data_IF_803247177347
#
_entry.id   IF_803247177347
#
_cell.length_a   1.000
_cell.length_b   1.000
_cell.length_c   1.000
_cell.angle_alpha   90.00
_cell.angle_beta   90.00
_cell.angle_gamma   90.00
#
_symmetry.space_group_name_H-M   'P 1'
#
loop_
_entity.id
_entity.type
_entity.pdbx_description
1 polymer ?
#
# COMPACT_ATOMS: atom_id res chain seq x y z
N UNK A 1 -6.81 1.99 9.41
CA UNK A 1 -6.36 0.94 8.22
C UNK A 1 -5.90 0.00 9.66
N UNK A 2 -6.48 -1.43 9.53
CA UNK A 2 -6.38 -2.09 10.79
C UNK A 2 -5.92 -3.47 9.96
N UNK A 3 -4.53 -3.80 10.79
CA UNK A 3 -4.19 -4.93 10.74
C UNK A 3 -4.73 -5.86 11.58
N UNK A 4 -5.06 -7.49 11.23
CA UNK A 4 -5.69 -8.34 11.77
C UNK A 4 -4.81 -9.46 11.71
N UNK A 5 -4.56 -9.91 12.74
CA UNK A 5 -3.51 -10.96 12.73
C UNK A 5 -4.38 -12.23 12.72
N UNK A 6 -4.51 -13.37 12.41
CA UNK A 6 -5.31 -14.75 12.65
C UNK A 6 -4.06 -15.63 13.42
N UNK A 7 -4.55 -16.84 14.07
CA UNK A 7 -4.06 -17.44 14.69
C UNK A 7 -3.49 -18.71 13.69
N UNK A 8 -3.78 -18.55 12.53
CA UNK A 8 -3.67 -19.30 11.22
C UNK A 8 -2.51 -18.80 10.45
N UNK A 9 -1.74 -18.02 10.78
CA UNK A 9 -0.89 -17.11 10.13
C UNK A 9 -1.25 -15.98 8.96
N UNK A 10 -2.18 -16.37 8.93
CA UNK A 10 -3.36 -14.67 7.88
C UNK A 10 -3.29 -13.72 8.88
N UNK A 11 -2.78 -12.95 7.48
CA UNK A 11 -2.67 -11.71 7.72
C UNK A 11 -3.69 -10.80 6.83
N UNK A 12 -5.02 -10.22 7.47
CA UNK A 12 -6.26 -9.37 7.18
C UNK A 12 -5.79 -8.05 7.17
N UNK A 13 -5.71 -7.14 6.09
CA UNK A 13 -5.76 -5.79 6.46
C UNK A 13 -7.22 -5.14 5.95
N UNK A 14 -8.13 -4.66 6.80
CA UNK A 14 -9.37 -3.91 6.86
C UNK A 14 -9.12 -2.44 7.05
N UNK A 15 -10.20 -1.55 6.23
CA UNK A 15 -10.56 -0.22 6.03
C UNK A 15 -11.15 0.03 5.01
N UNK A 16 -11.76 1.15 4.65
CA UNK A 16 -12.12 2.01 4.08
C UNK A 16 -11.22 2.09 2.66
N UNK A 17 -10.15 1.39 2.51
CA UNK A 17 -9.77 0.81 0.72
C UNK A 17 -9.67 -0.57 0.21
N UNK A 18 -10.96 -0.84 0.43
CA UNK A 18 -11.84 -2.12 0.05
C UNK A 18 -12.75 -2.23 -0.90
N UNK A 19 -13.31 -0.85 -1.21
CA UNK A 19 -14.37 -0.35 -2.21
C UNK A 19 -13.89 0.27 -3.35
N UNK A 20 -14.35 -0.02 -4.75
CA UNK A 20 -14.27 0.05 -5.76
C UNK A 20 -14.02 1.34 -5.97
N UNK A 21 -12.81 1.80 -6.36
CA UNK A 21 -11.87 3.27 -6.69
C UNK A 21 -10.38 3.22 -6.73
N UNK A 22 -9.65 3.79 -7.12
CA UNK A 22 -8.44 4.23 -7.76
C UNK A 22 -7.60 4.43 -6.27
N UNK A 23 -7.02 3.88 -5.31
CA UNK A 23 -6.57 4.49 -3.67
C UNK A 23 -4.79 3.67 -3.97
N UNK A 24 -4.37 5.11 -3.15
CA UNK A 24 -2.95 4.95 -3.07
C UNK A 24 -2.78 4.15 -1.61
N UNK A 25 -2.08 3.26 -1.79
CA UNK A 25 -1.61 2.64 -0.67
C UNK A 25 0.06 3.05 -0.18
N UNK A 26 0.31 3.88 0.66
CA UNK A 26 1.45 3.94 0.96
C UNK A 26 2.31 2.84 1.68
N UNK A 27 3.51 2.70 1.40
CA UNK A 27 4.68 2.01 1.97
C UNK A 27 6.05 2.70 2.28
N UNK A 28 6.47 2.08 2.64
CA UNK A 28 8.13 1.88 3.38
C UNK A 28 9.08 1.36 3.59
N UNK A 29 9.97 1.45 2.68
CA UNK A 29 11.25 0.74 2.27
C UNK A 29 12.50 0.59 4.00
N UNK A 30 12.74 0.01 4.74
CA UNK A 30 13.10 0.29 5.27
C UNK A 30 15.52 -0.08 5.03
N UNK A 31 16.44 0.70 4.78
CA UNK A 31 17.63 0.41 3.99
C UNK A 31 18.69 1.12 4.53
N UNK A 32 19.46 0.58 5.06
CA UNK A 32 20.79 1.23 5.34
C UNK A 32 20.65 2.61 6.33
N UNK A 33 19.81 2.10 7.40
CA UNK A 33 19.16 3.00 8.73
C UNK A 33 18.21 3.79 7.90
N UNK A 34 17.96 4.03 6.79
CA UNK A 34 17.08 5.18 6.56
C UNK A 34 16.00 4.69 5.46
N UNK A 35 14.54 5.26 5.86
CA UNK A 35 13.77 5.13 5.18
C UNK A 35 13.00 6.25 3.96
N UNK A 36 12.78 4.92 3.01
CA UNK A 36 12.78 5.37 1.48
C UNK A 36 10.67 5.24 1.36
N UNK A 37 10.05 6.20 1.18
CA UNK A 37 8.59 6.78 1.54
C UNK A 37 7.54 6.33 -0.13
N UNK A 38 7.07 5.75 -0.20
CA UNK A 38 6.49 4.87 -1.50
C UNK A 38 4.76 5.07 -1.53
N UNK A 39 4.46 5.41 -2.73
CA UNK A 39 3.34 4.52 -3.00
C UNK A 39 2.98 3.90 -4.08
N UNK A 40 1.80 2.89 -3.74
CA UNK A 40 1.48 2.12 -4.85
C UNK A 40 -0.48 2.32 -5.20
N UNK A 41 -0.80 2.87 -6.48
CA UNK A 41 -1.77 2.62 -6.87
C UNK A 41 -2.45 1.20 -7.23
N UNK A 42 -3.84 1.23 -6.37
CA UNK A 42 -4.41 -0.31 -6.57
C UNK A 42 -5.97 -0.02 -6.30
N UNK A 43 -6.85 -1.21 -7.18
CA UNK A 43 -7.55 -1.53 -7.51
C UNK A 43 -7.98 -2.86 -6.15
N UNK A 44 -9.20 -3.13 -5.58
CA UNK A 44 -9.59 -4.19 -4.82
C UNK A 44 -10.86 -5.10 -5.65
N UNK A 45 -10.44 -5.47 -6.54
CA UNK A 45 -11.60 -6.47 -7.03
C UNK A 45 -12.16 -7.58 -6.24
N UNK A 46 -13.46 -7.16 -5.50
CA UNK A 46 -13.85 -8.57 -4.89
C UNK A 46 -14.14 -9.72 -5.55
N UNK A 47 -14.78 -9.07 -7.08
CA UNK A 47 -15.82 -10.42 -8.04
C UNK A 47 -14.81 -11.24 -8.15
N UNK A 48 -13.50 -10.56 -8.72
CA UNK A 48 -12.65 -11.90 -9.20
C UNK A 48 -11.35 -11.98 -8.27
N UNK A 49 -12.09 -11.75 -7.03
CA UNK A 49 -10.61 -12.00 -5.81
C UNK A 49 -9.29 -11.15 -6.01
N UNK A 50 -9.33 -10.49 -6.22
CA UNK A 50 -7.97 -9.88 -7.07
C UNK A 50 -7.95 -8.67 -6.52
N UNK A 51 -6.31 -8.50 -6.46
CA UNK A 51 -5.84 -6.90 -6.37
C UNK A 51 -4.87 -6.86 -7.72
N UNK A 52 -5.50 -5.50 -8.11
CA UNK A 52 -4.75 -4.87 -9.67
C UNK A 52 -3.94 -4.00 -8.73
N UNK A 53 -2.83 -3.97 -9.12
CA UNK A 53 -1.61 -2.87 -8.91
C UNK A 53 -1.59 -1.84 -10.60
N UNK A 54 -1.61 -1.05 -10.10
CA UNK A 54 -1.45 0.01 -11.65
C UNK A 54 -0.56 1.05 -11.96
N UNK A 55 -0.25 1.66 -10.72
CA UNK A 55 1.30 2.57 -10.63
C UNK A 55 1.91 2.16 -9.06
N UNK A 56 3.33 2.86 -9.36
CA UNK A 56 4.01 3.30 -7.98
C UNK A 56 5.19 4.37 -8.29
N UNK A 57 5.65 4.98 -6.95
CA UNK A 57 6.85 5.84 -7.20
C UNK A 57 7.11 5.34 -6.05
N UNK A 58 8.57 5.81 -5.74
CA UNK A 58 9.16 6.02 -4.25
C UNK A 58 9.89 7.28 -4.51
N UNK A 59 10.68 7.51 -3.11
CA UNK A 59 11.29 8.80 -3.32
C UNK A 59 12.63 7.82 -2.99
N UNK A 60 13.49 8.38 -4.74
CA UNK A 60 14.94 8.10 -4.33
C UNK A 60 15.60 8.87 -3.37
N UNK A 61 15.74 10.12 -2.72
CA UNK A 61 16.14 10.37 -1.41
C UNK A 61 15.10 9.83 -0.27
N UNK A 62 16.24 9.67 0.97
CA UNK A 62 15.56 8.93 2.02
C UNK A 62 15.31 10.19 3.03
N UNK A 63 14.35 9.67 4.01
CA UNK A 63 13.42 10.46 4.74
C UNK A 63 12.61 11.30 3.85
N UNK A 64 12.41 11.38 2.84
CA UNK A 64 11.57 12.04 2.23
C UNK A 64 10.09 12.23 1.98
N UNK A 65 9.27 13.10 2.31
CA UNK A 65 7.74 12.58 1.75
C UNK A 65 7.70 12.64 0.24
N UNK A 66 6.70 11.76 -0.26
CA UNK A 66 6.89 11.82 -1.69
C UNK A 66 4.63 11.68 -1.61
N UNK A 67 4.26 12.34 -2.82
CA UNK A 67 3.11 12.69 -3.41
C UNK A 67 2.24 11.91 -4.04
N UNK A 68 1.52 10.97 -3.82
CA UNK A 68 0.79 10.09 -5.05
C UNK A 68 -0.43 11.06 -5.51
N UNK A 69 -0.54 10.84 -6.71
CA UNK A 69 -1.54 11.09 -7.63
C UNK A 69 -1.29 12.49 -8.50
N UNK A 70 -0.08 13.43 -8.14
CA UNK A 70 0.38 14.28 -9.00
C UNK A 70 1.06 13.49 -10.21
#
# INVERSE_FOLDING_TARGET
MERNEFATGTILWRGNWVDKGKRYMPFQIYKNDQRYNGWIELTADKEAEKIILHRMAISKEAEKDIKAGE
#
